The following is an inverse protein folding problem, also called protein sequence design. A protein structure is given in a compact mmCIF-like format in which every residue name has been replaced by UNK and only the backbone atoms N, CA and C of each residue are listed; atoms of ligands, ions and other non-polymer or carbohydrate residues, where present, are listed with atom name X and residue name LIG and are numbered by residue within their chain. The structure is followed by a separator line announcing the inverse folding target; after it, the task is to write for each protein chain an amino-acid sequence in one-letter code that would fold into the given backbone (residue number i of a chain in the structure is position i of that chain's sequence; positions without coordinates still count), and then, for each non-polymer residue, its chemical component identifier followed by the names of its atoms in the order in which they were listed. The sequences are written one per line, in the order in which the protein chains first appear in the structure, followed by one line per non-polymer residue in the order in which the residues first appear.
data_IF_164271369431
#
_entry.id   IF_164271369431
#
_cell.length_a   1.000
_cell.length_b   1.000
_cell.length_c   1.000
_cell.angle_alpha   90.00
_cell.angle_beta   90.00
_cell.angle_gamma   90.00
#
_symmetry.space_group_name_H-M   'P 1'
#
loop_
_entity.id
_entity.type
_entity.pdbx_description
1 polymer ?
#
# COMPACT_ATOMS: atom_id res chain seq x y z
N UNK A 1 4.47 22.08 -6.91
CA UNK A 1 2.67 21.93 -6.71
C UNK A 1 3.02 21.76 -5.12
N UNK A 2 2.71 22.99 -4.32
CA UNK A 2 2.52 23.15 -3.12
C UNK A 2 1.18 22.00 -2.24
N UNK A 3 1.53 21.06 -1.89
CA UNK A 3 0.23 20.34 -1.29
C UNK A 3 0.76 20.87 0.45
N UNK A 4 -0.37 21.27 0.81
CA UNK A 4 -0.46 22.24 2.01
C UNK A 4 0.31 21.86 3.44
N UNK A 5 1.34 22.27 3.40
CA UNK A 5 2.66 21.95 4.86
C UNK A 5 1.29 22.07 6.10
N UNK A 6 0.68 22.42 5.99
CA UNK A 6 -0.46 22.09 7.59
C UNK A 6 -0.96 21.15 7.77
N UNK A 7 -1.22 19.68 7.09
CA UNK A 7 -1.87 18.58 7.14
C UNK A 7 -1.15 17.46 8.75
N UNK A 8 -0.23 17.93 9.11
CA UNK A 8 0.59 17.07 9.61
C UNK A 8 1.92 17.67 10.20
N UNK A 9 2.64 17.15 11.02
CA UNK A 9 4.58 17.42 11.44
C UNK A 9 4.86 15.75 10.58
N UNK A 10 6.60 16.30 10.32
CA UNK A 10 6.87 15.62 9.40
C UNK A 10 6.93 14.26 10.31
N UNK A 11 7.04 12.69 9.71
CA UNK A 11 7.18 11.66 11.25
C UNK A 11 8.71 11.41 11.23
N UNK A 12 8.86 11.59 12.56
CA UNK A 12 10.48 10.84 12.69
C UNK A 12 10.73 9.22 12.99
N UNK A 13 11.16 8.54 12.34
CA UNK A 13 10.57 7.19 12.46
C UNK A 13 11.34 6.91 13.78
N UNK A 14 12.52 7.70 14.30
CA UNK A 14 12.88 7.22 15.68
C UNK A 14 12.09 7.12 17.05
N UNK A 15 11.62 8.48 16.85
CA UNK A 15 10.55 8.66 17.39
C UNK A 15 9.31 7.68 17.55
N UNK A 16 8.64 7.40 16.56
CA UNK A 16 7.64 6.29 16.34
C UNK A 16 8.15 4.44 16.84
N UNK A 17 9.68 4.08 16.92
CA UNK A 17 10.21 3.38 17.35
C UNK A 17 10.49 3.43 18.82
N UNK A 18 10.21 4.48 19.46
CA UNK A 18 10.41 4.63 20.46
C UNK A 18 9.24 5.30 21.44
N UNK A 19 8.01 5.49 20.87
CA UNK A 19 6.87 6.19 21.23
C UNK A 19 5.97 4.46 21.45
N UNK A 20 6.07 4.26 20.54
CA UNK A 20 4.81 2.66 20.27
C UNK A 20 5.56 1.56 21.94
N UNK A 21 4.59 1.10 21.80
CA UNK A 21 4.58 0.11 23.42
C UNK A 21 4.75 -1.22 22.79
N UNK A 22 5.27 -1.73 21.63
CA UNK A 22 5.62 -3.03 20.58
C UNK A 22 5.24 -3.84 21.74
N UNK A 23 5.91 -4.39 23.08
CA UNK A 23 5.46 -5.64 23.41
C UNK A 23 3.82 -5.55 23.96
N UNK A 24 3.35 -4.65 24.15
CA UNK A 24 1.80 -4.58 24.26
C UNK A 24 0.75 -4.43 23.05
N UNK A 25 1.01 -4.40 21.71
CA UNK A 25 0.78 -4.38 20.27
C UNK A 25 0.97 -6.06 19.72
N UNK A 26 -0.13 -6.42 18.98
CA UNK A 26 -0.13 -7.79 18.46
C UNK A 26 -0.08 -7.68 16.75
N UNK A 27 1.21 -8.67 16.16
CA UNK A 27 0.73 -8.51 14.77
C UNK A 27 0.33 -10.22 15.03
N UNK A 28 0.48 -10.77 13.29
CA UNK A 28 0.00 -12.34 12.76
C UNK A 28 0.26 -12.95 13.65
N UNK A 29 1.52 -13.10 14.73
CA UNK A 29 2.04 -14.38 14.68
C UNK A 29 2.04 -13.93 16.50
N UNK A 30 1.44 -13.16 17.00
CA UNK A 30 1.78 -12.72 18.57
C UNK A 30 2.45 -11.27 19.14
N UNK A 31 3.00 -11.12 20.25
CA UNK A 31 3.40 -10.08 20.93
C UNK A 31 4.26 -9.26 19.90
N UNK A 32 4.44 -7.86 19.40
CA UNK A 32 4.83 -7.17 18.61
C UNK A 32 6.84 -7.17 19.01
N UNK A 33 7.35 -7.27 19.95
CA UNK A 33 8.87 -6.85 20.62
C UNK A 33 9.13 -7.20 19.58
N UNK A 34 9.30 -7.93 18.63
CA UNK A 34 10.32 -7.87 17.73
C UNK A 34 10.41 -7.41 16.53
N UNK A 35 8.94 -6.37 16.15
CA UNK A 35 8.78 -5.42 15.13
C UNK A 35 9.70 -4.03 14.90
N UNK A 36 10.41 -3.63 15.69
CA UNK A 36 11.19 -2.62 15.84
C UNK A 36 12.87 -3.04 15.29
N UNK A 37 13.24 -4.46 15.67
CA UNK A 37 14.37 -5.02 14.32
C UNK A 37 13.85 -5.19 13.22
N UNK A 38 12.81 -5.98 13.27
CA UNK A 38 12.11 -5.83 11.57
C UNK A 38 11.79 -4.46 10.72
N UNK A 39 12.10 -3.31 11.49
CA UNK A 39 11.48 -2.57 10.83
C UNK A 39 12.80 -1.20 10.26
N UNK A 40 13.70 -1.51 11.42
CA UNK A 40 15.21 -1.05 10.90
C UNK A 40 15.95 -1.43 9.65
N UNK A 41 15.80 -2.91 9.40
CA UNK A 41 16.07 -3.86 8.64
C UNK A 41 15.93 -3.28 7.28
N UNK A 42 14.50 -2.76 7.32
CA UNK A 42 14.42 -1.80 6.28
C UNK A 42 15.52 -0.90 5.29
N UNK A 43 16.19 -0.63 6.48
CA UNK A 43 16.97 0.40 5.20
C UNK A 43 18.68 0.21 5.77
N UNK A 44 18.45 -1.14 6.23
CA UNK A 44 20.49 -1.78 6.32
C UNK A 44 20.92 -2.21 5.39
N UNK A 45 22.10 -1.99 5.45
CA UNK A 45 23.30 -1.95 3.94
C UNK A 45 23.05 -3.29 3.29
N UNK A 46 22.99 -4.76 3.66
CA UNK A 46 23.18 -6.07 3.57
C UNK A 46 21.26 -5.97 2.80
N UNK A 47 21.71 -6.36 1.64
CA UNK A 47 20.13 -6.54 0.84
C UNK A 47 19.35 -7.37 0.96
N UNK A 48 19.61 -8.67 1.60
CA UNK A 48 19.47 -9.75 2.32
C UNK A 48 18.58 -9.51 3.59
N UNK A 49 19.08 -8.19 4.12
CA UNK A 49 18.45 -8.32 5.40
C UNK A 49 17.00 -6.67 5.11
N UNK A 50 17.34 -6.52 4.21
CA UNK A 50 16.11 -5.61 3.25
C UNK A 50 15.31 -6.33 3.07
N UNK A 51 15.62 -7.07 1.96
CA UNK A 51 14.63 -8.38 1.52
C UNK A 51 13.75 -9.10 2.42
N UNK A 52 14.35 -9.45 3.92
CA UNK A 52 13.65 -9.97 4.78
C UNK A 52 12.42 -9.49 5.49
N UNK A 53 13.40 -8.19 5.82
CA UNK A 53 12.67 -7.07 6.31
C UNK A 53 10.87 -6.10 5.70
N UNK A 54 11.07 -6.62 4.34
CA UNK A 54 10.10 -5.86 3.35
C UNK A 54 9.28 -7.40 3.84
N UNK A 55 9.88 -8.92 3.43
CA UNK A 55 9.15 -9.74 3.69
C UNK A 55 7.98 -9.87 4.77
N UNK A 56 8.61 -9.62 5.85
CA UNK A 56 8.09 -9.23 7.42
C UNK A 56 7.03 -8.54 7.36
N UNK A 57 6.97 -7.06 6.51
CA UNK A 57 6.03 -6.17 6.44
C UNK A 57 4.56 -6.70 5.65
N UNK A 58 5.19 -7.55 4.67
CA UNK A 58 3.96 -8.56 4.26
C UNK A 58 3.40 -9.72 4.89
N UNK A 59 4.01 -10.53 5.69
CA UNK A 59 3.60 -11.70 6.37
C UNK A 59 3.55 -11.84 7.83
N UNK A 60 3.85 -10.95 8.52
CA UNK A 60 4.14 -10.45 9.88
C UNK A 60 3.29 -9.82 10.02
N UNK A 61 3.53 -8.21 9.60
CA UNK A 61 2.82 -6.95 10.31
C UNK A 61 1.42 -6.53 9.13
N UNK A 62 1.53 -7.22 8.16
CA UNK A 62 -0.18 -6.91 7.06
C UNK A 62 -0.09 -8.21 6.67
N UNK A 63 0.04 -9.85 7.48
CA UNK A 63 -0.88 -10.06 7.23
C UNK A 63 -2.14 -10.88 6.49
N UNK A 64 -2.54 -11.59 5.13
CA UNK A 64 -3.13 -11.62 4.22
C UNK A 64 -4.06 -10.64 4.37
N UNK A 65 -4.04 -9.25 4.27
CA UNK A 65 -4.63 -8.09 4.35
C UNK A 65 -5.06 -7.64 5.56
N UNK A 66 -4.46 -8.30 6.88
CA UNK A 66 -5.41 -8.12 8.03
C UNK A 66 -4.40 -7.13 8.76
N UNK A 67 -4.99 -6.19 9.39
CA UNK A 67 -4.66 -5.24 10.23
C UNK A 67 -4.29 -5.70 11.61
N UNK A 68 -3.23 -5.48 12.47
CA UNK A 68 -2.81 -6.04 13.49
C UNK A 68 -3.24 -3.98 14.31
N UNK A 69 -2.76 -4.56 15.57
CA UNK A 69 -2.33 -3.15 16.53
C UNK A 69 -1.05 -2.78 16.29
N UNK A 70 -0.05 -3.69 16.06
CA UNK A 70 1.19 -3.11 15.27
C UNK A 70 1.24 -2.22 13.86
N UNK A 71 0.53 -2.58 12.94
CA UNK A 71 0.23 -2.12 11.76
C UNK A 71 0.55 -0.71 11.42
N UNK A 72 -0.75 0.12 12.31
CA UNK A 72 -0.49 1.48 12.64
C UNK A 72 0.47 2.37 12.50
N UNK A 73 1.36 2.04 14.13
CA UNK A 73 3.20 2.70 14.09
C UNK A 73 3.55 1.90 13.34
N UNK A 74 3.75 0.74 12.70
CA UNK A 74 4.56 0.45 11.42
C UNK A 74 4.56 1.45 10.34
N UNK A 75 3.07 1.49 10.04
CA UNK A 75 3.08 2.38 8.61
C UNK A 75 3.42 3.42 8.73
N UNK A 76 3.53 4.18 10.13
CA UNK A 76 4.23 5.18 10.33
C UNK A 76 5.38 5.55 10.23
N UNK A 77 6.31 4.61 10.47
CA UNK A 77 7.51 3.89 10.36
C UNK A 77 8.27 4.16 9.17
N UNK A 78 7.57 3.35 8.29
CA UNK A 78 7.63 2.99 6.82
C UNK A 78 7.47 4.54 6.01
N UNK A 79 6.35 5.30 6.46
CA UNK A 79 5.86 6.57 6.02
C UNK A 79 7.00 7.75 6.61
N UNK A 80 7.93 7.70 7.34
CA UNK A 80 8.95 8.12 8.14
C UNK A 80 10.36 8.06 6.88
N UNK A 81 9.99 6.61 6.79
CA UNK A 81 12.05 6.47 6.36
C UNK A 81 11.47 6.79 4.47
N UNK A 82 10.62 6.87 4.22
CA UNK A 82 10.28 6.97 2.42
C UNK A 82 11.84 7.97 2.21
N UNK A 83 11.50 8.96 2.60
CA UNK A 83 12.51 9.65 2.57
C UNK A 83 13.99 10.02 2.81
N UNK A 84 14.19 8.80 2.87
CA UNK A 84 15.74 8.43 3.33
C UNK A 84 16.23 7.90 1.56
N UNK A 85 17.24 8.38 1.95
CA UNK A 85 17.97 7.81 0.47
C UNK A 85 18.58 6.30 0.59
N UNK A 86 18.16 5.78 1.46
CA UNK A 86 18.41 4.20 2.04
C UNK A 86 17.37 3.63 1.31
N UNK A 87 16.40 3.81 0.97
CA UNK A 87 15.15 3.20 0.43
C UNK A 87 15.17 3.11 -1.09
N UNK A 88 15.96 4.03 -1.73
CA UNK A 88 16.19 3.66 -2.96
C UNK A 88 17.02 2.66 -3.09
N UNK A 89 17.44 2.00 -2.48
CA UNK A 89 18.36 0.80 -2.94
C UNK A 89 17.58 -0.10 -3.67
N UNK A 90 18.33 -1.39 -4.07
CA UNK A 90 17.53 -2.64 -4.60
C UNK A 90 16.77 -3.30 -3.71
N UNK A 91 15.93 -4.45 -3.96
CA UNK A 91 15.59 -5.27 -2.72
C UNK A 91 15.42 -6.12 -3.75
N UNK A 92 16.17 -7.70 -3.25
CA UNK A 92 15.62 -8.99 -3.83
C UNK A 92 14.00 -8.94 -3.97
N UNK A 93 13.11 -9.46 -4.66
CA UNK A 93 12.11 -9.74 -4.62
C UNK A 93 11.88 -10.65 -5.92
N UNK A 94 10.56 -11.00 -5.72
CA UNK A 94 9.95 -12.30 -6.36
C UNK A 94 9.90 -11.73 -7.84
N UNK A 95 10.23 -12.43 -8.71
CA UNK A 95 10.27 -11.81 -10.11
C UNK A 95 8.27 -11.45 -10.71
N UNK A 96 7.25 -11.77 -10.46
CA UNK A 96 6.58 -10.84 -9.83
C UNK A 96 5.81 -9.93 -9.31
N UNK A 97 6.76 -9.81 -8.86
CA UNK A 97 6.54 -8.20 -7.63
C UNK A 97 7.18 -7.15 -8.62
N UNK A 98 6.09 -5.93 -8.29
CA UNK A 98 6.02 -4.75 -8.90
C UNK A 98 7.63 -4.09 -8.97
N UNK A 99 8.01 -3.71 -10.29
CA UNK A 99 9.47 -3.18 -10.44
C UNK A 99 9.65 -1.52 -9.58
N UNK A 100 11.19 -1.53 -9.59
CA UNK A 100 11.35 -0.04 -8.78
C UNK A 100 12.10 -0.40 -7.77
N UNK A 101 12.88 0.64 -7.01
CA UNK A 101 13.66 0.30 -6.01
C UNK A 101 12.90 -0.21 -4.47
N UNK A 102 13.01 -0.16 -3.33
CA UNK A 102 12.91 -0.53 -1.80
C UNK A 102 11.60 0.83 -1.68
N UNK A 103 11.70 1.95 -2.08
CA UNK A 103 11.06 2.91 -1.72
C UNK A 103 9.20 2.90 -2.41
N UNK A 104 9.05 2.48 -3.76
CA UNK A 104 8.34 2.11 -4.57
C UNK A 104 7.40 0.74 -4.17
N UNK A 105 7.88 -0.46 -3.49
CA UNK A 105 7.85 -1.62 -2.35
C UNK A 105 6.88 -0.57 -1.04
N UNK A 106 7.69 0.03 -0.33
CA UNK A 106 7.77 0.43 0.94
C UNK A 106 5.84 1.07 0.52
N UNK A 107 5.74 2.18 -0.75
CA UNK A 107 4.64 3.00 -1.27
C UNK A 107 3.73 1.93 -1.49
N UNK A 108 3.82 0.54 -2.25
CA UNK A 108 3.03 -0.18 -2.19
C UNK A 108 2.23 -0.83 -1.15
N UNK A 109 3.04 -1.27 0.00
CA UNK A 109 2.62 -1.55 1.23
C UNK A 109 1.76 -1.01 1.81
N UNK A 110 2.17 0.88 1.68
CA UNK A 110 1.30 1.47 2.51
C UNK A 110 -0.07 1.51 1.61
N UNK A 111 0.24 1.63 0.31
CA UNK A 111 -0.99 1.57 -0.29
C UNK A 111 -2.04 -0.09 0.14
N UNK A 112 -1.60 -1.07 0.79
CA UNK A 112 -2.33 -2.08 0.35
C UNK A 112 -3.11 -1.89 1.98
N UNK A 113 -1.96 -1.55 3.09
CA UNK A 113 -2.28 -1.13 4.49
C UNK A 113 -3.46 -0.07 3.95
N UNK A 114 -3.62 0.96 3.90
CA UNK A 114 -4.64 2.40 3.99
C UNK A 114 -6.06 1.40 3.51
N UNK A 115 -6.00 0.51 1.91
CA UNK A 115 -6.97 -0.21 1.16
C UNK A 115 -7.84 -0.81 2.27
N UNK A 116 -7.16 -1.61 2.78
CA UNK A 116 -7.93 -2.24 4.24
C UNK A 116 -8.66 -1.29 5.26
N UNK A 117 -8.72 -0.07 5.15
CA UNK A 117 -8.93 0.72 6.01
C UNK A 117 -9.75 1.86 5.45
N UNK A 118 -9.90 1.59 3.90
CA UNK A 118 -11.05 2.57 2.82
C UNK A 118 -12.43 2.64 3.29
N UNK A 119 -13.06 3.67 2.34
CA UNK A 119 -15.00 3.24 2.62
C UNK A 119 -15.67 1.96 1.99
N UNK A 120 -14.41 1.50 1.06
CA UNK A 120 -15.04 0.15 0.87
C UNK A 120 -14.83 -0.71 1.57
N UNK A 121 -13.40 -0.96 2.45
CA UNK A 121 -13.99 -2.05 3.32
C UNK A 121 -14.70 -1.77 4.21
N UNK A 122 -14.67 -0.57 5.02
CA UNK A 122 -16.01 0.13 5.63
C UNK A 122 -16.74 -0.57 5.62
N UNK A 123 -17.52 -0.34 4.49
CA UNK A 123 -18.98 -0.82 3.72
C UNK A 123 -18.94 -2.30 4.00
N UNK A 124 -17.95 -3.09 3.62
CA UNK A 124 -18.10 -3.99 3.46
C UNK A 124 -17.78 -4.64 5.16
N UNK A 125 -17.44 -4.63 5.96
CA UNK A 125 -17.56 -4.97 7.39
C UNK A 125 -18.79 -4.57 7.75
N UNK A 126 -19.18 -3.19 7.71
CA UNK A 126 -21.14 -3.32 7.99
C UNK A 126 -21.51 -4.06 7.60
N UNK A 127 -21.72 -4.73 6.06
CA UNK A 127 -22.30 -5.66 5.34
C UNK A 127 -22.55 -6.83 6.30
N UNK A 128 -21.42 -7.11 6.79
CA UNK A 128 -21.14 -8.79 7.65
C UNK A 128 -21.23 -8.51 9.07
N UNK A 129 -21.64 -7.51 9.37
CA UNK A 129 -21.99 -7.04 10.89
C UNK A 129 -21.13 -6.69 11.66
N UNK A 130 -20.18 -6.58 11.27
CA UNK A 130 -18.99 -6.08 11.94
C UNK A 130 -18.55 -4.42 11.67
N UNK A 131 -19.02 -3.65 12.08
CA UNK A 131 -18.75 -2.52 12.65
C UNK A 131 -17.32 -1.54 12.83
N UNK A 132 -16.60 -1.54 11.55
CA UNK A 132 -15.01 -1.08 12.06
C UNK A 132 -14.94 -0.13 12.61
N UNK A 133 -15.83 0.96 13.21
CA UNK A 133 -15.55 1.91 15.07
C UNK A 133 -15.14 0.45 15.97
N UNK A 134 -15.83 -0.95 15.86
CA UNK A 134 -15.49 -1.65 16.71
C UNK A 134 -14.08 -2.63 17.07
N UNK A 135 -13.31 -1.87 15.87
CA UNK A 135 -12.32 -2.73 15.28
C UNK A 135 -10.79 -1.45 15.25
N UNK A 136 -10.02 -1.71 16.72
CA UNK A 136 -9.06 -0.84 16.77
C UNK A 136 -8.09 -0.26 15.80
N UNK A 137 -7.51 -1.71 15.26
CA UNK A 137 -6.37 -1.29 14.09
C UNK A 137 -7.04 -0.70 12.77
N UNK A 138 -8.40 -1.08 12.44
CA UNK A 138 -9.19 -0.30 11.19
C UNK A 138 -9.17 1.45 12.00
N UNK A 139 -9.25 2.03 12.80
CA UNK A 139 -10.03 3.60 14.05
C UNK A 139 -8.44 3.61 13.38
N UNK A 140 -7.53 3.24 14.00
CA UNK A 140 -5.38 3.99 14.33
C UNK A 140 -5.10 3.83 12.72
N UNK A 141 -5.78 3.10 11.43
CA UNK A 141 -4.98 3.54 10.63
C UNK A 141 -6.02 4.75 9.85
N UNK A 142 -7.33 4.81 10.12
CA UNK A 142 -7.99 5.69 9.76
C UNK A 142 -7.60 7.21 10.56
N UNK A 143 -7.22 7.06 11.65
CA UNK A 143 -6.31 8.25 12.45
C UNK A 143 -4.78 8.36 11.66
N UNK A 144 -4.41 7.90 11.36
CA UNK A 144 -3.27 8.59 10.62
C UNK A 144 -2.61 8.48 9.21
N UNK A 145 -4.46 8.71 8.45
CA UNK A 145 -4.69 8.63 6.94
C UNK A 145 -3.40 10.21 6.58
N UNK A 146 -3.59 11.29 7.47
CA UNK A 146 -3.52 12.60 6.97
C UNK A 146 -1.70 12.48 7.24
N UNK A 147 -1.14 11.90 8.08
CA UNK A 147 0.36 11.20 8.52
C UNK A 147 0.92 11.02 6.73
N UNK A 148 0.28 10.01 6.70
CA UNK A 148 0.66 8.96 5.31
C UNK A 148 0.38 9.47 4.41
N UNK A 149 -0.92 10.21 4.03
CA UNK A 149 -0.87 10.95 2.83
C UNK A 149 -0.18 12.05 2.69
N UNK A 150 0.74 12.99 3.75
CA UNK A 150 2.38 13.75 3.69
C UNK A 150 2.92 12.97 3.46
N UNK A 151 3.73 12.09 3.79
CA UNK A 151 4.60 11.44 3.44
C UNK A 151 4.42 10.88 2.05
N UNK A 152 3.77 10.11 1.57
CA UNK A 152 3.24 9.06 0.32
C UNK A 152 3.29 10.57 -1.12
N UNK A 153 2.25 11.39 -0.56
CA UNK A 153 2.54 12.47 -1.87
C UNK A 153 3.35 13.79 -2.22
N UNK A 154 4.48 13.32 -1.35
CA UNK A 154 5.61 14.01 -1.56
C UNK A 154 6.71 13.57 -3.12
N UNK A 155 6.42 12.31 -3.19
CA UNK A 155 6.63 11.30 -4.31
C UNK A 155 5.97 11.78 -5.36
N UNK A 156 4.69 11.95 -5.82
CA UNK A 156 3.88 11.81 -6.56
C UNK A 156 4.51 12.53 -8.33
N UNK A 157 5.94 13.50 -7.91
CA UNK A 157 6.94 13.72 -8.91
C UNK A 157 7.99 13.26 -9.16
N UNK A 158 7.81 12.12 -8.40
CA UNK A 158 9.06 11.51 -8.19
C UNK A 158 10.03 11.14 -9.89
N UNK A 159 10.88 11.85 -10.14
CA UNK A 159 11.85 11.30 -11.67
C UNK A 159 11.57 9.55 -11.74
N UNK A 160 11.73 8.90 -11.01
CA UNK A 160 11.61 7.47 -10.70
C UNK A 160 10.17 7.03 -11.05
N UNK A 161 9.61 6.36 -12.31
CA UNK A 161 8.07 6.27 -12.99
C UNK A 161 7.47 5.28 -11.57
N UNK A 162 8.79 4.17 -11.36
CA UNK A 162 7.79 3.54 -10.54
C UNK A 162 7.86 3.96 -9.53
N UNK A 163 8.25 4.67 -8.48
CA UNK A 163 7.90 5.31 -7.34
C UNK A 163 7.14 6.57 -7.85
N UNK A 164 6.91 6.60 -8.37
CA UNK A 164 5.92 7.75 -9.02
C UNK A 164 4.37 7.54 -8.91
N UNK A 165 4.68 6.42 -9.75
CA UNK A 165 2.87 5.14 -9.82
C UNK A 165 2.49 4.75 -8.87
N UNK A 166 3.49 4.25 -8.07
CA UNK A 166 3.43 3.43 -6.95
C UNK A 166 2.81 4.61 -5.59
N UNK A 167 3.40 5.69 -5.28
CA UNK A 167 2.71 6.99 -4.16
C UNK A 167 1.54 7.67 -4.97
N UNK A 168 1.06 8.02 -6.37
CA UNK A 168 -0.09 7.94 -6.42
C UNK A 168 -1.47 7.06 -6.70
N UNK A 169 -0.90 5.83 -6.78
CA UNK A 169 -1.63 4.80 -6.10
C UNK A 169 -1.99 4.69 -4.32
N UNK A 170 -0.99 4.95 -3.83
CA UNK A 170 -0.40 4.89 -2.23
C UNK A 170 -1.82 6.15 -1.56
N UNK A 171 -1.73 7.47 -2.70
CA UNK A 171 -2.53 8.38 -2.13
C UNK A 171 -4.33 7.92 -2.32
N UNK A 172 -4.95 6.92 -3.07
CA UNK A 172 -6.29 6.52 -3.25
C UNK A 172 -6.59 6.24 -1.88
N UNK A 173 -6.76 5.17 -1.29
CA UNK A 173 -7.66 5.00 -0.11
C UNK A 173 -7.42 6.25 0.95
N UNK A 174 -6.15 6.41 1.34
CA UNK A 174 -5.96 7.92 1.65
C UNK A 174 -6.82 9.08 1.72
N UNK A 175 -7.45 9.15 0.98
CA UNK A 175 -8.45 10.38 -0.03
C UNK A 175 -9.57 9.94 0.85
N UNK A 176 -10.04 8.93 1.46
CA UNK A 176 -10.96 8.69 1.90
C UNK A 176 -10.78 9.11 2.91
N UNK A 177 -10.22 9.84 3.93
CA UNK A 177 -10.45 10.62 4.92
C UNK A 177 -11.16 12.31 4.50
N UNK A 178 -12.28 12.83 5.05
CA UNK A 178 -13.14 14.18 4.94
C UNK A 178 -12.19 14.67 4.93
N UNK A 179 -11.02 15.26 5.76
CA UNK A 179 -9.89 16.11 6.04
C UNK A 179 -9.02 15.82 5.13
N UNK A 180 -8.71 15.51 3.73
CA UNK A 180 -8.41 15.21 2.56
C UNK A 180 -8.72 15.27 1.23
N UNK A 181 -10.01 14.99 1.38
CA UNK A 181 -11.58 14.77 0.19
C UNK A 181 -10.61 15.84 -1.26
N UNK A 182 -10.46 17.33 -0.90
CA UNK A 182 -9.75 18.54 -1.97
C UNK A 182 -9.07 18.07 -2.22
N UNK A 183 -7.86 17.58 -2.26
CA UNK A 183 -6.99 16.75 -2.69
C UNK A 183 -6.66 15.82 -3.73
N UNK A 184 -8.38 15.25 -4.02
CA UNK A 184 -8.96 14.66 -4.88
C UNK A 184 -8.74 15.24 -6.44
N UNK A 185 -9.11 16.35 -6.27
CA UNK A 185 -9.32 17.33 -7.46
C UNK A 185 -7.72 17.49 -7.96
N UNK A 186 -6.19 17.54 -7.07
CA UNK A 186 -5.00 16.92 -7.70
C UNK A 186 -4.64 15.91 -7.91
N UNK A 187 -5.20 14.86 -7.48
CA UNK A 187 -4.55 13.47 -8.04
C UNK A 187 -5.55 13.08 -9.55
N UNK A 188 -6.72 13.28 -9.48
CA UNK A 188 -7.33 12.98 -10.78
C UNK A 188 -6.57 13.19 -12.05
N UNK A 189 -6.05 14.06 -12.54
CA UNK A 189 -4.96 14.39 -13.39
C UNK A 189 -3.87 13.64 -13.80
N UNK A 190 -3.44 13.07 -11.80
CA UNK A 190 -2.17 11.78 -12.10
C UNK A 190 -2.87 10.73 -12.48
N UNK A 191 -3.60 10.54 -11.96
CA UNK A 191 -4.68 9.02 -12.12
C UNK A 191 -5.13 8.71 -13.72
N UNK A 192 -5.28 9.65 -14.48
CA UNK A 192 -5.38 10.16 -15.65
C UNK A 192 -4.05 9.35 -16.62
N UNK A 193 -3.27 10.27 -16.22
CA UNK A 193 -1.69 10.19 -16.94
C UNK A 193 -1.61 8.62 -16.43
N UNK A 194 -1.80 7.92 -15.34
CA UNK A 194 -1.16 6.38 -15.19
C UNK A 194 -2.22 5.65 -16.00
N UNK A 195 -3.46 5.79 -16.26
CA UNK A 195 -4.32 5.44 -16.96
C UNK A 195 -3.82 4.98 -18.08
N UNK A 196 -3.50 6.12 -19.03
CA UNK A 196 -2.84 6.04 -20.30
C UNK A 196 -1.78 5.99 -20.48
N UNK A 197 -0.39 5.63 -19.83
CA UNK A 197 0.66 5.70 -19.72
C UNK A 197 1.22 4.55 -18.77
N UNK A 198 0.74 4.30 -17.76
CA UNK A 198 1.58 2.92 -17.04
C UNK A 198 1.19 1.54 -17.78
N UNK A 199 3.06 0.56 -17.63
CA UNK A 199 2.65 -0.60 -18.24
C UNK A 199 1.92 -1.20 -17.09
N UNK A 200 1.72 -1.13 -16.01
CA UNK A 200 1.38 -2.10 -14.47
C UNK A 200 -0.22 -2.28 -14.80
N UNK A 201 -0.79 -2.82 -15.20
CA UNK A 201 -2.28 -2.90 -15.28
C UNK A 201 -2.83 -2.44 -14.18
N UNK A 202 -2.30 -3.24 -12.95
CA UNK A 202 -2.77 -3.28 -11.50
C UNK A 202 -2.95 -1.49 -11.24
N UNK A 203 -2.15 -0.36 -11.71
CA UNK A 203 -2.14 0.47 -11.23
C UNK A 203 -3.42 1.39 -12.43
N UNK A 204 -3.03 0.98 -13.25
CA UNK A 204 -4.65 1.01 -14.22
C UNK A 204 -6.03 1.11 -13.72
N UNK A 205 -6.09 0.09 -13.59
CA UNK A 205 -7.39 -0.64 -12.69
C UNK A 205 -7.54 -0.12 -11.51
N UNK A 206 -6.93 0.70 -10.83
CA UNK A 206 -6.97 1.03 -9.39
C UNK A 206 -7.18 2.65 -9.78
N UNK A 207 -6.84 2.98 -10.70
CA UNK A 207 -6.66 4.89 -11.06
C UNK A 207 -8.09 4.72 -11.98
N UNK A 208 -8.62 3.98 -12.95
CA UNK A 208 -10.16 3.84 -13.10
C UNK A 208 -11.05 3.19 -11.90
N UNK A 209 -11.21 2.59 -11.48
CA UNK A 209 -11.93 2.71 -10.19
C UNK A 209 -11.90 4.19 -9.16
N UNK A 210 -11.01 4.37 -9.02
CA UNK A 210 -10.58 5.55 -7.94
C UNK A 210 -11.53 6.88 -8.63
N UNK A 211 -11.32 7.79 -9.86
CA UNK A 211 -11.61 8.33 -10.78
C UNK A 211 -13.16 7.90 -10.99
N UNK A 212 -13.89 6.80 -10.86
CA UNK A 212 -15.48 6.03 -10.95
C UNK A 212 -16.08 6.88 -9.48
N UNK A 213 -15.11 6.08 -8.87
CA UNK A 213 -15.51 6.47 -7.18
C UNK A 213 -15.71 7.71 -6.63
N UNK A 214 -15.15 8.59 -7.30
CA UNK A 214 -14.60 9.84 -6.89
C UNK A 214 -15.88 10.94 -8.03
N UNK A 215 -16.44 10.22 -8.43
CA UNK A 215 -17.99 10.56 -9.93
C UNK A 215 -17.30 11.30 -10.75
N UNK A 216 -15.48 11.17 -11.06
CA UNK A 216 -15.25 11.66 -12.17
C UNK A 216 -15.89 11.14 -13.73
N UNK A 217 -16.05 11.99 -14.88
CA UNK A 217 -15.65 11.33 -16.31
C UNK A 217 -14.88 10.45 -16.17
N UNK A 218 -15.42 8.99 -16.71
CA UNK A 218 -14.58 8.30 -16.95
C UNK A 218 -15.39 7.77 -18.51
N UNK A 219 -15.99 7.87 -19.37
CA UNK A 219 -15.94 7.52 -20.46
C UNK A 219 -15.21 7.98 -21.96
N UNK A 220 -14.60 6.61 -22.42
CA UNK A 220 -13.63 6.35 -23.12
C UNK A 220 -12.55 5.80 -22.27
N UNK A 221 -12.19 6.16 -21.02
CA UNK A 221 -11.21 5.04 -20.41
C UNK A 221 -11.82 3.49 -20.15
N UNK A 222 -11.17 3.21 -20.82
CA UNK A 222 -10.80 1.62 -20.96
C UNK A 222 -9.43 1.46 -20.20
N UNK A 223 -9.77 0.68 -19.23
CA UNK A 223 -8.35 -0.58 -18.89
C UNK A 223 -8.11 -1.68 -19.44
N UNK A 224 -6.98 -1.51 -20.86
CA UNK A 224 -6.37 -2.34 -21.61
C UNK A 224 -6.46 -3.82 -20.82
N UNK A 225 -7.16 -4.47 -20.89
CA UNK A 225 -7.19 -5.83 -20.08
C UNK A 225 -6.01 -6.61 -21.16
N UNK A 226 -4.59 -6.58 -20.85
CA UNK A 226 -3.74 -7.24 -20.89
C UNK A 226 -4.28 -8.67 -20.05
N UNK A 227 -5.52 -9.42 -20.37
CA UNK A 227 -5.54 -9.93 -19.56
C UNK A 227 -4.39 -10.99 -19.03
N UNK A 228 -3.89 -10.68 -17.67
CA UNK A 228 -3.19 -11.84 -17.23
C UNK A 228 -2.22 -12.13 -17.10
N UNK A 229 -0.78 -11.43 -18.03
CA UNK A 229 0.45 -11.74 -18.17
C UNK A 229 0.60 -13.04 -17.12
N UNK A 230 0.24 -12.76 -15.95
CA UNK A 230 0.25 -13.97 -14.83
C UNK A 230 -0.30 -15.16 -15.01
N UNK A 231 -1.28 -15.52 -15.71
CA UNK A 231 -2.64 -16.39 -15.37
C UNK A 231 -2.42 -16.95 -17.08
N UNK A 232 -1.60 -16.22 -17.88
CA UNK A 232 -1.54 -16.62 -18.95
C UNK A 232 -0.35 -17.46 -19.79
N UNK A 233 0.32 -17.41 -19.12
CA UNK A 233 1.42 -18.82 -19.35
C UNK A 233 0.29 -19.95 -20.14
N UNK A 234 0.83 -20.15 -21.51
CA UNK A 234 -0.24 -21.01 -22.04
C UNK A 234 -0.40 -21.90 -21.51
N UNK A 235 -2.09 -22.57 -21.64
CA UNK A 235 -3.24 -22.91 -20.28
C UNK A 235 -2.11 -24.42 -20.96
N UNK A 236 -1.33 -25.47 -20.63
CA UNK A 236 -0.99 -26.22 -20.77
C UNK A 236 -1.78 -27.14 -20.25
N UNK A 237 -3.03 -27.93 -20.87
CA UNK A 237 -4.02 -28.43 -20.35
C UNK A 237 -3.57 -29.41 -19.17
N UNK A 238 -3.71 -29.44 -18.03
CA UNK A 238 -3.84 -29.92 -16.42
C UNK A 238 -3.81 -31.97 -17.31
N UNK A 239 -2.21 -32.60 -17.07
CA UNK A 239 -2.66 -33.50 -17.47
C UNK A 239 -3.97 -34.23 -16.95
N UNK A 240 -4.21 -33.97 -16.16
CA UNK A 240 -5.78 -34.22 -14.97
C UNK A 240 -7.15 -33.65 -15.25
N UNK A 241 -7.48 -33.25 -16.67
CA UNK A 241 -9.12 -33.09 -17.13
C UNK A 241 -9.49 -33.66 -17.97
N UNK A 242 -8.77 -34.71 -18.52
CA UNK A 242 -9.43 -35.99 -19.50
C UNK A 242 -9.87 -37.57 -18.59
N UNK A 243 -9.76 -37.55 -17.78
CA UNK A 243 -10.58 -38.58 -17.34
C UNK A 243 -12.03 -38.51 -16.54
N UNK A 244 -12.75 -39.20 -17.73
CA UNK A 244 -14.09 -39.06 -16.55
C UNK A 244 -14.22 -40.30 -15.31
N UNK A 245 -14.75 -39.75 -14.23
CA UNK A 245 -14.39 -40.29 -12.72
C UNK A 245 -15.51 -41.69 -13.60
N UNK A 246 -15.32 -43.09 -13.67
CA UNK A 246 -15.70 -44.18 -13.70
C UNK A 246 -15.66 -44.85 -12.60
N UNK A 247 -16.44 -44.39 -11.28
CA UNK A 247 -17.24 -44.89 -10.05
C UNK A 247 -18.52 -45.45 -10.07
#
# INVERSE_FOLDING_TARGET
MTLDKELAEPIDPAEVLAGAHWGALEHAYGPADDIPEMLTGLTDLDEGVRSRALDDLHHVVHHQNTLYTATAPAALYVAGILGDARSLRSVEKDPHSFPGPMRAELLGWLHSVANEADDEAAAISRRFGFPPEDYPPFVEICRVRPQLFRATSAFLDDPDIHVREAAVSACIPLLDDPRLLHHRAVLAPLLRDVLAASALWQYRERSIEALTNWGEDTAGLEVRQERYAFCDSEHKPSPWTDEPWNG
#
